data_IF_422514310632
#
_entry.id   IF_422514310632
#
_cell.length_a   1.000
_cell.length_b   1.000
_cell.length_c   1.000
_cell.angle_alpha   90.00
_cell.angle_beta   90.00
_cell.angle_gamma   90.00
#
_symmetry.space_group_name_H-M   'P 1'
#
loop_
_entity.id
_entity.type
_entity.pdbx_description
1 polymer ?
#
# COMPACT_ATOMS: atom_id res chain seq x y z
N UNK A 1 -1.25 25.34 -24.53
CA UNK A 1 -2.31 24.73 -23.62
C UNK A 1 -1.23 24.00 -23.26
N UNK A 2 -1.26 23.85 -21.85
CA UNK A 2 -0.02 23.27 -21.31
C UNK A 2 -0.82 21.69 -20.49
N UNK A 3 0.11 21.26 -20.51
CA UNK A 3 -0.21 19.44 -19.79
C UNK A 3 0.56 19.62 -18.85
N UNK A 4 -0.07 20.24 -17.79
CA UNK A 4 -0.44 20.28 -16.33
C UNK A 4 -1.46 19.65 -15.39
N UNK A 5 -1.28 17.90 -16.13
CA UNK A 5 -2.34 17.03 -15.69
C UNK A 5 -1.78 15.91 -15.98
N UNK A 6 -0.72 15.22 -14.83
CA UNK A 6 -0.03 13.73 -15.09
C UNK A 6 -0.15 13.38 -13.03
N UNK A 7 -0.19 14.41 -12.19
CA UNK A 7 0.29 13.92 -10.55
C UNK A 7 -1.29 13.93 -10.01
N UNK A 8 -2.19 14.25 -10.43
CA UNK A 8 -3.68 13.63 -9.58
C UNK A 8 -3.88 11.79 -9.64
N UNK A 9 -3.18 10.93 -10.63
CA UNK A 9 -3.24 9.20 -10.24
C UNK A 9 -2.46 9.39 -9.18
N UNK A 10 -1.33 9.42 -8.91
CA UNK A 10 -0.84 8.90 -7.80
C UNK A 10 -0.88 9.38 -6.55
N UNK A 11 -2.19 10.46 -6.41
CA UNK A 11 -2.71 10.16 -5.05
C UNK A 11 -3.91 9.61 -4.91
N UNK A 12 -4.21 8.62 -6.08
CA UNK A 12 -5.57 7.82 -5.43
C UNK A 12 -5.15 6.16 -5.88
N UNK A 13 -3.67 6.10 -6.16
CA UNK A 13 -3.46 4.88 -5.66
C UNK A 13 -2.94 4.25 -4.56
N UNK A 14 -2.72 5.04 -3.07
CA UNK A 14 -2.75 4.36 -2.07
C UNK A 14 -4.44 4.29 -1.18
N UNK A 15 -5.59 5.49 -2.17
CA UNK A 15 -6.40 5.36 -1.36
C UNK A 15 -7.75 4.65 -1.80
N UNK A 16 -7.50 3.57 -3.67
CA UNK A 16 -7.61 2.11 -3.73
C UNK A 16 -7.12 1.12 -3.09
N UNK A 17 -6.24 1.07 -2.91
CA UNK A 17 -5.48 0.17 -1.78
C UNK A 17 -5.96 -0.17 -0.54
N UNK A 18 -5.89 1.46 -0.10
CA UNK A 18 -6.83 1.17 1.43
C UNK A 18 -8.34 0.76 1.48
N UNK A 19 -9.16 1.43 0.61
CA UNK A 19 -10.18 0.33 -0.16
C UNK A 19 -10.67 -0.38 0.10
N UNK A 20 -9.83 -1.46 -0.75
CA UNK A 20 -9.59 -2.85 -1.07
C UNK A 20 -9.23 -3.61 0.58
N UNK A 21 -8.86 -2.83 1.74
CA UNK A 21 -7.71 -3.36 3.01
C UNK A 21 -9.73 -3.10 3.76
N UNK A 22 -10.75 -2.17 3.46
CA UNK A 22 -11.75 -2.21 4.08
C UNK A 22 -12.66 -3.34 4.07
N UNK A 23 -12.61 -3.93 2.44
CA UNK A 23 -13.38 -4.98 2.16
C UNK A 23 -13.08 -6.16 2.63
N UNK A 24 -12.19 -6.21 3.00
CA UNK A 24 -11.49 -7.57 3.71
C UNK A 24 -12.91 -7.54 5.06
N UNK A 25 -12.65 -6.95 5.65
CA UNK A 25 -13.14 -7.12 7.05
C UNK A 25 -14.88 -6.74 6.78
N UNK A 26 -15.39 -6.36 5.99
CA UNK A 26 -16.77 -6.87 5.62
C UNK A 26 -17.23 -7.93 5.10
N UNK A 27 -16.04 -8.36 4.18
CA UNK A 27 -16.33 -9.78 3.78
C UNK A 27 -16.28 -10.82 4.90
N UNK A 28 -15.41 -11.12 6.18
CA UNK A 28 -15.51 -11.78 6.65
C UNK A 28 -17.07 -11.48 8.08
N UNK A 29 -17.40 -10.32 8.16
CA UNK A 29 -18.73 -9.99 8.67
C UNK A 29 -19.40 -10.81 8.25
N UNK A 30 -20.09 -10.79 7.12
CA UNK A 30 -20.98 -11.72 6.13
C UNK A 30 -21.00 -12.39 5.81
N UNK A 31 -19.38 -13.37 5.73
CA UNK A 31 -19.25 -14.75 6.15
C UNK A 31 -19.49 -15.44 7.36
N UNK A 32 -19.27 -14.81 8.37
CA UNK A 32 -19.67 -15.15 9.43
C UNK A 32 -21.12 -14.86 9.70
N UNK A 33 -21.86 -13.96 9.40
CA UNK A 33 -23.24 -14.28 9.60
C UNK A 33 -23.92 -15.14 9.49
N UNK A 34 -23.84 -15.59 7.84
CA UNK A 34 -24.22 -16.61 7.17
C UNK A 34 -24.13 -17.78 8.14
N UNK A 35 -22.78 -18.29 8.44
CA UNK A 35 -22.34 -18.99 9.55
C UNK A 35 -23.47 -19.64 10.80
N UNK A 36 -24.21 -18.41 11.64
CA UNK A 36 -24.49 -18.05 12.43
C UNK A 36 -26.04 -18.55 12.63
N UNK A 37 -26.69 -18.18 10.88
CA UNK A 37 -27.92 -18.92 10.76
C UNK A 37 -27.96 -20.24 10.60
N UNK A 38 -26.97 -20.90 10.54
CA UNK A 38 -27.45 -22.22 9.87
C UNK A 38 -27.41 -23.29 11.85
N UNK A 39 -29.34 -23.20 11.34
CA UNK A 39 -29.90 -24.08 12.81
C UNK A 39 -29.92 -25.46 12.45
N UNK A 40 -28.49 -25.91 12.27
CA UNK A 40 -28.22 -27.69 11.78
C UNK A 40 -27.29 -28.44 12.71
N UNK A 41 -26.56 -27.28 13.16
CA UNK A 41 -25.32 -27.95 14.52
C UNK A 41 -25.80 -26.60 15.73
N UNK A 42 -25.87 -27.33 16.96
CA UNK A 42 -25.95 -26.31 17.82
C UNK A 42 -23.92 -25.86 18.06
N UNK A 43 -24.12 -24.53 17.83
CA UNK A 43 -22.45 -23.96 17.83
C UNK A 43 -22.13 -24.10 19.52
N UNK A 44 -20.84 -25.06 19.04
CA UNK A 44 -20.25 -25.32 20.82
C UNK A 44 -19.55 -23.47 21.00
N UNK A 45 -19.24 -24.15 22.48
CA UNK A 45 -19.05 -22.15 23.22
C UNK A 45 -17.71 -21.87 22.48
N UNK A 46 -16.52 -23.08 22.05
CA UNK A 46 -14.95 -23.38 21.56
C UNK A 46 -15.46 -22.47 19.69
N UNK A 47 -16.48 -23.14 19.15
CA UNK A 47 -16.44 -22.36 17.76
C UNK A 47 -17.16 -20.82 18.20
N UNK A 48 -17.73 -20.28 18.64
CA UNK A 48 -18.19 -19.14 19.11
C UNK A 48 -16.82 -17.88 19.40
N UNK A 49 -15.82 -18.80 20.05
CA UNK A 49 -14.14 -18.39 20.10
C UNK A 49 -13.49 -18.83 18.78
N UNK A 50 -13.65 -19.36 18.16
CA UNK A 50 -12.81 -18.89 16.84
C UNK A 50 -13.47 -18.08 15.72
N UNK A 51 -15.27 -18.24 15.61
CA UNK A 51 -15.29 -16.53 15.27
C UNK A 51 -15.16 -15.37 15.27
N UNK A 52 -15.07 -15.22 16.32
CA UNK A 52 -14.51 -13.77 17.18
C UNK A 52 -13.47 -13.56 17.24
N UNK A 53 -12.26 -14.96 17.07
CA UNK A 53 -10.70 -14.87 17.05
C UNK A 53 -10.52 -14.70 15.70
N UNK A 54 -11.68 -15.23 14.54
CA UNK A 54 -11.16 -15.17 13.00
C UNK A 54 -11.29 -13.86 12.36
N UNK A 55 -12.62 -13.14 12.91
CA UNK A 55 -12.71 -11.38 12.72
C UNK A 55 -11.71 -10.74 13.60
N UNK A 56 -11.31 -10.82 14.69
CA UNK A 56 -10.28 -10.40 15.18
C UNK A 56 -8.89 -10.18 14.80
N UNK A 57 -8.39 -11.09 14.82
CA UNK A 57 -7.36 -11.45 13.42
C UNK A 57 -7.69 -10.50 11.95
N UNK A 58 -7.95 -10.76 11.19
CA UNK A 58 -7.88 -9.85 10.38
C UNK A 58 -8.07 -8.76 10.61
N UNK A 59 -9.10 -7.82 11.57
CA UNK A 59 -9.00 -6.52 11.50
C UNK A 59 -7.81 -6.00 12.02
N UNK A 60 -7.00 -6.88 13.28
CA UNK A 60 -5.90 -6.23 13.44
C UNK A 60 -4.95 -6.29 12.30
N UNK A 61 -5.27 -7.37 11.38
CA UNK A 61 -4.29 -7.36 10.34
C UNK A 61 -4.30 -5.87 9.07
N UNK A 62 -5.27 -5.87 8.61
CA UNK A 62 -6.19 -4.47 8.00
C UNK A 62 -5.40 -3.43 8.57
N UNK A 63 -5.91 -3.65 9.91
CA UNK A 63 -5.40 -1.92 11.10
C UNK A 63 -4.19 -2.27 11.32
N UNK A 64 -2.80 -2.92 10.93
CA UNK A 64 -1.55 -2.34 10.82
C UNK A 64 -0.67 -2.82 9.50
N UNK A 65 -1.38 -3.28 8.46
CA UNK A 65 -1.44 -2.65 7.36
C UNK A 65 -1.32 -1.39 6.82
N UNK A 66 -2.95 -0.81 7.31
CA UNK A 66 -3.14 0.55 6.86
C UNK A 66 -2.51 1.66 7.68
N UNK A 67 -2.30 1.46 8.88
CA UNK A 67 -1.32 2.50 9.81
C UNK A 67 0.25 2.35 8.90
N UNK A 68 0.56 0.94 8.45
CA UNK A 68 1.85 0.87 7.71
C UNK A 68 1.64 2.23 5.94
N UNK A 69 0.89 2.16 5.48
CA UNK A 69 0.55 2.67 4.54
C UNK A 69 0.16 4.19 4.83
N UNK A 70 -0.38 4.78 5.65
CA UNK A 70 -0.27 5.82 5.92
C UNK A 70 0.83 6.68 6.36
N UNK A 71 1.82 5.91 7.31
CA UNK A 71 2.97 6.06 7.30
C UNK A 71 3.93 6.15 6.26
N UNK A 72 3.90 5.24 5.38
CA UNK A 72 4.36 5.57 3.72
C UNK A 72 4.25 6.53 3.09
N UNK A 73 3.06 7.05 2.91
CA UNK A 73 2.21 8.39 2.39
C UNK A 73 2.69 9.37 3.23
N UNK A 74 2.99 9.43 4.64
CA UNK A 74 3.61 10.96 5.19
C UNK A 74 5.24 10.78 4.71
N UNK A 75 5.48 9.29 4.42
CA UNK A 75 6.89 9.82 4.42
C UNK A 75 6.92 10.30 2.25
N UNK A 76 6.23 9.73 1.82
CA UNK A 76 6.15 10.80 0.34
C UNK A 76 5.94 12.10 -0.03
N UNK A 77 4.26 11.71 0.80
CA UNK A 77 4.16 13.31 1.05
C UNK A 77 5.35 14.32 1.36
N UNK A 78 6.23 14.16 2.36
CA UNK A 78 7.33 14.64 3.07
C UNK A 78 8.66 14.82 1.94
N UNK A 79 8.63 14.12 1.18
CA UNK A 79 9.53 13.79 -0.22
C UNK A 79 9.36 14.81 -1.33
N UNK A 80 7.86 14.65 -1.45
CA UNK A 80 6.89 15.53 -2.43
C UNK A 80 7.22 16.95 -2.12
N UNK A 81 7.40 17.53 -0.76
CA UNK A 81 7.64 18.42 0.16
C UNK A 81 8.48 19.38 -0.39
N UNK A 82 9.91 18.01 -0.13
CA UNK A 82 11.11 18.29 -0.37
C UNK A 82 11.70 18.77 -1.81
N UNK A 83 10.67 18.05 -2.94
CA UNK A 83 10.85 18.17 -4.63
C UNK A 83 10.08 19.51 -4.68
N UNK A 84 9.24 19.85 -3.68
CA UNK A 84 8.90 21.56 -4.00
C UNK A 84 9.67 22.56 -3.43
N UNK A 85 10.69 21.79 -3.06
CA UNK A 85 11.86 22.90 -1.82
C UNK A 85 13.04 22.79 -3.17
N UNK A 86 13.52 21.70 -3.32
CA UNK A 86 14.56 21.63 -4.67
C UNK A 86 14.22 21.91 -5.99
N UNK A 87 14.23 22.87 -6.71
CA UNK A 87 14.45 23.15 -7.81
C UNK A 87 16.12 22.59 -7.95
N UNK A 88 16.50 22.16 -8.07
CA UNK A 88 17.88 21.23 -8.08
C UNK A 88 18.93 22.04 -9.31
N UNK A 89 19.08 22.98 -8.31
CA UNK A 89 20.22 23.56 -8.89
C UNK A 89 21.28 22.68 -8.68
N UNK A 90 21.63 21.86 -9.03
CA UNK A 90 23.09 21.31 -9.59
C UNK A 90 23.94 21.93 -10.46
N UNK A 91 24.53 23.11 -9.99
CA UNK A 91 25.49 23.87 -10.81
C UNK A 91 25.89 24.73 -9.93
N UNK A 92 27.00 23.81 -9.43
CA UNK A 92 28.29 24.49 -9.03
C UNK A 92 29.54 23.61 -8.80
N UNK A 93 29.68 23.00 -9.63
CA UNK A 93 31.19 22.68 -9.35
C UNK A 93 31.79 22.44 -11.24
N UNK A 94 32.69 23.87 -11.35
CA UNK A 94 33.00 23.77 -12.23
C UNK A 94 34.89 23.72 -11.90
N UNK A 95 35.22 22.84 -12.48
CA UNK A 95 36.79 22.15 -12.34
C UNK A 95 36.79 21.13 -13.24
N UNK A 96 37.66 21.93 -14.64
CA UNK A 96 37.86 20.64 -15.27
C UNK A 96 38.19 20.99 -16.92
N UNK A 97 39.51 21.36 -17.25
CA UNK A 97 39.72 21.59 -18.49
C UNK A 97 39.56 20.48 -19.25
N UNK A 98 39.28 20.43 -20.86
CA UNK A 98 40.16 19.92 -21.83
C UNK A 98 39.05 19.05 -22.84
N UNK A 99 39.70 19.36 -23.64
CA UNK A 99 38.60 18.95 -25.10
C UNK A 99 39.38 17.66 -25.35
N UNK A 100 38.76 17.03 -26.13
CA UNK A 100 38.59 16.21 -27.20
C UNK A 100 37.82 13.94 -26.90
N UNK A 101 37.08 13.96 -27.75
CA UNK A 101 36.21 12.89 -28.32
C UNK A 101 34.85 12.53 -27.77
N UNK A 102 34.28 11.77 -28.49
CA UNK A 102 33.15 11.42 -28.43
C UNK A 102 32.20 10.60 -27.46
N UNK A 103 30.96 10.07 -27.48
CA UNK A 103 29.98 10.58 -27.95
C UNK A 103 29.03 10.95 -26.95
N UNK A 104 28.20 11.83 -27.13
CA UNK A 104 27.23 12.69 -26.81
C UNK A 104 25.85 12.35 -26.36
N UNK A 105 25.63 11.28 -25.77
CA UNK A 105 24.62 10.14 -25.09
C UNK A 105 25.03 9.74 -23.79
N UNK A 106 25.18 10.93 -22.58
CA UNK A 106 25.09 10.61 -21.04
C UNK A 106 25.08 11.45 -20.05
N UNK A 107 23.83 12.50 -20.49
CA UNK A 107 23.20 13.30 -19.18
C UNK A 107 21.84 13.69 -19.72
N UNK A 108 21.32 12.43 -19.71
CA UNK A 108 19.27 12.39 -19.52
C UNK A 108 19.71 12.36 -18.05
N UNK A 109 18.96 13.57 -17.12
CA UNK A 109 19.04 13.18 -15.77
C UNK A 109 18.01 12.15 -15.70
N UNK A 110 18.93 10.93 -14.91
CA UNK A 110 18.30 9.44 -14.71
C UNK A 110 17.04 10.21 -14.03
N UNK A 111 15.52 10.38 -13.99
CA UNK A 111 14.74 10.23 -13.13
C UNK A 111 14.59 9.44 -12.91
N UNK A 112 15.04 9.22 -11.71
CA UNK A 112 14.72 7.70 -10.50
C UNK A 112 13.42 7.93 -10.65
N UNK A 113 13.28 6.56 -11.20
CA UNK A 113 11.50 5.83 -11.54
C UNK A 113 11.24 6.02 -9.44
N UNK A 114 10.86 6.80 -8.69
CA UNK A 114 10.25 6.56 -6.84
C UNK A 114 9.04 5.87 -7.33
N UNK A 115 8.72 5.94 -8.42
CA UNK A 115 6.88 5.66 -8.88
C UNK A 115 7.09 4.34 -8.70
N UNK A 116 7.91 3.26 -8.73
CA UNK A 116 8.05 1.85 -8.91
C UNK A 116 8.25 1.30 -7.66
N UNK A 117 9.20 2.18 -6.92
CA UNK A 117 9.44 1.87 -5.50
C UNK A 117 8.05 1.68 -4.69
N UNK A 118 7.13 2.90 -4.80
CA UNK A 118 6.50 3.16 -4.02
C UNK A 118 5.17 2.24 -4.45
N UNK A 119 4.97 2.11 -5.85
CA UNK A 119 3.70 0.17 -6.32
C UNK A 119 4.63 -0.55 -5.52
N UNK A 120 5.34 -0.81 -5.70
CA UNK A 120 5.70 -2.02 -4.93
C UNK A 120 6.04 -2.58 -3.58
N UNK A 121 5.99 -1.22 -2.60
CA UNK A 121 6.09 -1.26 -1.04
C UNK A 121 4.26 -1.60 -1.15
N UNK A 122 3.50 -0.34 -1.95
CA UNK A 122 2.52 -0.69 -1.15
C UNK A 122 1.13 -2.30 -1.52
N UNK A 123 1.58 -2.62 -2.96
CA UNK A 123 1.74 -4.46 -2.50
C UNK A 123 2.08 -5.42 -1.46
N UNK A 124 3.25 -5.03 -1.24
CA UNK A 124 3.28 -6.11 -0.08
C UNK A 124 2.89 -5.53 1.28
N UNK A 125 2.57 -4.24 1.69
CA UNK A 125 1.49 -4.24 2.56
C UNK A 125 0.16 -4.33 2.53
N UNK A 126 -0.31 -4.60 1.78
CA UNK A 126 -1.45 -4.83 1.58
C UNK A 126 -1.79 -6.65 1.62
N UNK A 127 -0.33 -7.51 0.89
CA UNK A 127 -0.57 -8.69 1.59
C UNK A 127 -0.51 -9.28 2.60
N UNK A 128 0.38 -8.18 3.33
CA UNK A 128 -0.35 -8.55 4.88
C UNK A 128 -2.07 -8.42 5.09
N UNK A 129 -2.48 -7.65 5.15
CA UNK A 129 -3.54 -7.46 5.37
C UNK A 129 -4.46 -8.87 4.50
N UNK A 130 -3.74 -9.16 3.76
CA UNK A 130 -4.68 -10.76 2.69
C UNK A 130 -4.29 -12.11 3.66
N UNK A 131 -2.89 -12.25 3.75
CA UNK A 131 -2.77 -13.00 4.77
C UNK A 131 -3.94 -12.89 6.52
N UNK A 132 -4.00 -11.48 6.37
CA UNK A 132 -4.97 -11.73 8.07
C UNK A 132 -6.77 -12.43 7.29
N UNK A 133 -6.85 -12.38 6.14
CA UNK A 133 -7.83 -12.63 5.80
C UNK A 133 -7.98 -14.39 5.29
N UNK A 134 -7.32 -14.73 4.86
CA UNK A 134 -6.96 -16.13 4.54
C UNK A 134 -6.43 -17.13 6.06
N UNK A 135 -6.04 -16.81 7.08
CA UNK A 135 -6.29 -17.33 8.40
C UNK A 135 -7.67 -17.27 9.19
N UNK A 136 -8.34 -16.14 8.96
CA UNK A 136 -9.72 -15.79 9.15
C UNK A 136 -10.59 -16.84 8.67
N UNK A 137 -10.61 -16.90 7.21
CA UNK A 137 -11.21 -17.94 6.83
C UNK A 137 -10.89 -19.23 6.70
N UNK A 138 -10.01 -19.37 7.02
CA UNK A 138 -9.41 -20.57 7.61
C UNK A 138 -10.01 -21.45 8.97
N UNK A 139 -9.83 -20.35 9.86
CA UNK A 139 -10.50 -20.97 11.32
C UNK A 139 -12.13 -20.45 11.63
N UNK A 140 -12.44 -20.02 10.27
CA UNK A 140 -13.92 -19.78 10.28
C UNK A 140 -14.49 -21.16 9.49
N UNK A 141 -13.96 -21.62 8.57
CA UNK A 141 -14.22 -22.61 7.92
C UNK A 141 -14.29 -24.21 8.82
N UNK A 142 -13.03 -24.04 9.93
CA UNK A 142 -12.72 -25.25 11.08
C UNK A 142 -14.12 -25.52 12.04
#
# INVERSE_FOLDING_TARGET
FALRSSNGLLGFTPVVIAGVLAIYGIIIAVILSGKLNDDKNPLTEADGYKHLSAGLSVGFACLASGLGIGKFLQTLFVIDLTQKSATPSSSATVAGSDSADQPLLDSAPKRTSHIGQVLTVLVFIEAIGLYGLIVALILSAS
#
